data_IF_142165669855
#
_entry.id   IF_142165669855
#
_cell.length_a   1.000
_cell.length_b   1.000
_cell.length_c   1.000
_cell.angle_alpha   90.00
_cell.angle_beta   90.00
_cell.angle_gamma   90.00
#
_symmetry.space_group_name_H-M   'P 1'
#
loop_
_entity.id
_entity.type
_entity.pdbx_description
1 polymer ?
#
# COMPACT_ATOMS: atom_id res chain seq x y z
N UNK A 1 17.97 1.59 3.15
CA UNK A 1 17.69 0.84 3.64
C UNK A 1 16.46 1.77 4.78
N UNK A 2 15.23 1.44 5.07
CA UNK A 2 14.41 2.44 5.62
C UNK A 2 14.81 2.58 7.24
N UNK A 3 14.90 3.47 7.60
CA UNK A 3 15.04 3.35 9.14
C UNK A 3 13.52 3.73 9.88
N UNK A 4 13.55 2.33 10.70
CA UNK A 4 12.01 2.34 10.92
C UNK A 4 11.47 2.41 12.44
N UNK A 5 10.46 2.64 12.59
CA UNK A 5 10.02 3.01 14.34
C UNK A 5 9.60 2.01 14.76
N UNK A 6 9.01 1.20 14.17
CA UNK A 6 8.16 0.47 14.58
C UNK A 6 8.66 -1.09 14.04
N UNK A 7 8.04 -2.19 15.13
CA UNK A 7 8.24 -3.73 14.65
C UNK A 7 7.81 -4.27 13.27
N UNK A 8 7.73 -3.58 12.35
CA UNK A 8 6.79 -4.18 11.61
C UNK A 8 7.46 -4.69 10.08
N UNK A 9 7.02 -5.81 9.63
CA UNK A 9 7.29 -6.08 8.22
C UNK A 9 6.97 -4.87 6.85
N UNK A 10 8.52 -4.64 6.28
CA UNK A 10 7.99 -3.59 5.42
C UNK A 10 8.19 -4.34 4.04
N UNK A 11 7.84 -3.89 2.99
CA UNK A 11 7.89 -4.87 1.66
C UNK A 11 9.09 -3.63 0.99
N UNK A 12 10.39 -4.15 0.85
CA UNK A 12 11.57 -3.57 0.08
C UNK A 12 11.63 -2.49 -1.06
N UNK A 13 10.68 -3.32 -1.87
CA UNK A 13 10.39 -2.58 -2.90
C UNK A 13 9.46 -1.47 -3.12
N UNK A 14 8.66 -1.53 -2.22
CA UNK A 14 7.48 -0.29 -2.08
C UNK A 14 8.33 1.19 -2.56
N UNK A 15 7.62 1.49 -3.40
CA UNK A 15 8.02 3.41 -3.33
C UNK A 15 7.76 3.95 -2.03
N UNK A 16 6.76 3.84 -1.43
CA UNK A 16 6.41 5.10 -0.28
C UNK A 16 6.08 3.72 0.39
N UNK A 17 5.91 3.71 1.86
CA UNK A 17 5.57 3.29 3.11
C UNK A 17 5.23 3.79 4.14
N UNK A 18 3.69 3.81 4.90
CA UNK A 18 3.26 4.43 6.35
C UNK A 18 3.91 3.32 7.04
N UNK A 19 4.72 4.08 8.29
CA UNK A 19 4.31 3.60 9.30
C UNK A 19 3.43 4.16 10.49
N UNK A 20 2.27 2.76 10.76
CA UNK A 20 0.70 3.29 11.50
C UNK A 20 0.88 2.69 12.60
N UNK A 21 0.33 3.51 14.27
CA UNK A 21 -0.12 2.86 15.10
C UNK A 21 -1.65 2.64 14.79
N UNK A 22 -2.28 1.30 15.11
CA UNK A 22 -4.16 1.35 14.97
C UNK A 22 -4.50 2.45 16.35
N UNK A 23 -5.40 2.74 15.49
CA UNK A 23 -6.40 4.10 16.44
C UNK A 23 -7.94 3.22 17.04
N UNK A 24 -8.31 2.33 15.97
CA UNK A 24 -9.70 2.41 15.75
C UNK A 24 -9.75 1.10 15.07
N UNK A 25 -10.86 0.12 15.14
CA UNK A 25 -11.03 -1.05 14.65
C UNK A 25 -12.53 -1.11 14.36
N UNK A 26 -13.61 -0.45 13.34
CA UNK A 26 -14.96 -0.62 12.49
C UNK A 26 -15.28 -1.86 11.63
N UNK A 27 -16.58 -2.55 12.12
CA UNK A 27 -17.01 -3.60 11.50
C UNK A 27 -18.23 -3.14 10.52
N UNK A 28 -18.11 -3.12 9.26
CA UNK A 28 -18.90 -2.91 8.28
C UNK A 28 -19.32 -4.33 7.41
N UNK A 29 -20.05 -5.02 7.80
CA UNK A 29 -20.54 -6.68 7.11
C UNK A 29 -19.98 -7.69 7.17
N UNK A 30 -18.90 -7.91 6.86
CA UNK A 30 -18.31 -9.21 6.58
C UNK A 30 -16.93 -8.73 6.43
N UNK A 31 -16.60 -7.68 6.30
CA UNK A 31 -15.02 -6.89 6.55
C UNK A 31 -14.66 -5.57 8.42
N UNK A 32 -13.57 -5.83 8.54
CA UNK A 32 -13.29 -4.83 9.37
C UNK A 32 -12.24 -3.76 8.62
N UNK A 33 -12.91 -2.36 9.25
CA UNK A 33 -12.15 -1.41 8.88
C UNK A 33 -10.81 -1.21 9.90
N UNK A 34 -9.95 -0.57 9.38
CA UNK A 34 -8.60 -0.26 10.47
C UNK A 34 -8.19 1.05 10.48
N UNK A 35 -8.77 1.97 11.12
CA UNK A 35 -8.47 3.51 11.32
C UNK A 35 -6.87 3.92 11.96
N UNK A 36 -5.84 4.42 11.69
CA UNK A 36 -4.45 4.08 12.17
C UNK A 36 -4.18 5.62 11.79
N UNK A 37 -2.91 6.12 12.69
CA UNK A 37 -2.21 7.38 13.38
C UNK A 37 -1.05 6.79 11.99
N UNK A 38 -0.89 7.97 11.12
CA UNK A 38 0.36 7.66 10.52
C UNK A 38 1.75 8.53 11.45
N UNK A 39 2.65 7.60 11.78
CA UNK A 39 3.70 8.04 13.11
C UNK A 39 4.91 8.42 12.15
N UNK A 40 5.35 7.87 10.93
CA UNK A 40 6.46 7.92 9.87
C UNK A 40 5.90 7.60 8.33
N UNK A 41 6.56 8.43 7.60
CA UNK A 41 6.56 8.56 5.77
C UNK A 41 7.76 8.08 5.67
N UNK A 42 7.85 6.80 4.83
CA UNK A 42 8.98 6.02 4.32
C UNK A 42 9.28 6.15 2.97
N UNK A 43 9.35 7.20 2.27
CA UNK A 43 8.98 7.53 0.86
C UNK A 43 11.03 7.22 -0.16
N UNK A 44 10.92 6.63 -1.12
CA UNK A 44 11.72 6.96 -1.92
C UNK A 44 11.67 8.16 -3.00
N UNK A 45 12.83 8.86 -3.00
CA UNK A 45 12.85 9.76 -3.84
C UNK A 45 12.59 10.12 -5.35
N UNK A 46 11.40 9.19 -5.80
CA UNK A 46 11.25 9.01 -6.83
C UNK A 46 9.78 9.96 -7.25
N UNK A 47 10.07 10.65 -8.66
CA UNK A 47 9.02 11.70 -9.02
C UNK A 47 8.26 11.19 -9.86
N UNK A 48 9.22 9.68 -10.62
CA UNK A 48 8.16 9.58 -11.54
C UNK A 48 7.26 7.51 -11.49
N UNK A 49 6.96 7.43 -10.34
CA UNK A 49 5.95 6.73 -9.71
C UNK A 49 4.51 6.18 -10.51
N UNK A 50 4.82 4.75 -11.34
CA UNK A 50 3.45 4.03 -11.94
C UNK A 50 2.96 3.73 -11.03
N UNK A 51 2.28 3.72 -10.26
CA UNK A 51 1.51 3.05 -8.92
C UNK A 51 0.85 1.79 -9.92
N UNK A 52 0.33 0.36 -8.84
CA UNK A 52 0.06 -0.54 -9.80
C UNK A 52 -1.31 -0.50 -9.43
N UNK A 53 -2.19 -0.18 -10.09
CA UNK A 53 -3.85 0.04 -9.90
C UNK A 53 -4.41 -1.72 -10.44
N UNK A 54 -5.01 -2.81 -8.92
CA UNK A 54 -5.73 -3.20 -8.85
C UNK A 54 -7.56 -3.25 -9.19
N UNK A 55 -7.42 -3.87 -10.55
CA UNK A 55 -8.94 -3.74 -10.92
C UNK A 55 -9.92 -4.69 -10.57
N UNK A 56 -10.08 -5.47 -9.95
CA UNK A 56 -9.90 -6.64 -9.79
C UNK A 56 -10.02 -7.95 -10.31
N UNK A 57 -10.31 -9.43 -10.13
CA UNK A 57 -10.56 -10.23 -10.69
C UNK A 57 -9.42 -10.90 -11.35
N UNK A 58 -7.70 -10.23 -10.98
CA UNK A 58 -6.34 -10.34 -11.24
C UNK A 58 -6.26 -9.72 -12.16
N UNK A 59 -7.04 -8.50 -12.36
CA UNK A 59 -6.43 -7.80 -13.43
C UNK A 59 -5.73 -6.27 -12.73
N UNK A 60 -5.18 -6.22 -13.44
CA UNK A 60 -3.65 -4.99 -12.91
C UNK A 60 -3.46 -3.91 -14.43
N UNK A 61 -3.04 -2.94 -13.68
CA UNK A 61 -2.92 -1.83 -14.66
C UNK A 61 -1.81 -0.72 -14.09
N UNK A 62 -1.52 0.71 -14.85
CA UNK A 62 -1.03 1.34 -14.25
C UNK A 62 -1.71 2.63 -14.64
N UNK A 63 -0.96 3.72 -14.51
CA UNK A 63 -1.41 4.99 -15.37
C UNK A 63 -1.54 5.46 -16.22
N UNK A 64 -1.26 3.90 -17.26
CA UNK A 64 -1.44 3.98 -18.65
C UNK A 64 -3.14 4.22 -19.34
N UNK A 65 -3.38 3.32 -18.47
CA UNK A 65 -5.07 3.13 -18.88
C UNK A 65 -4.81 2.24 -20.02
N UNK A 66 -4.29 1.32 -19.80
CA UNK A 66 -4.07 0.01 -20.95
C UNK A 66 -4.45 -1.66 -19.84
N UNK A 67 -5.40 -2.07 -19.37
CA UNK A 67 -5.20 -3.08 -18.18
C UNK A 67 -4.48 -4.53 -18.86
N UNK A 68 -3.67 -5.03 -17.83
CA UNK A 68 -3.04 -6.44 -17.95
C UNK A 68 -3.55 -7.67 -17.18
N UNK A 69 -4.57 -8.68 -17.81
CA UNK A 69 -4.64 -9.88 -17.04
C UNK A 69 -2.84 -10.79 -16.74
N UNK A 70 -2.68 -10.28 -15.43
CA UNK A 70 -1.97 -11.82 -15.11
C UNK A 70 -2.38 -13.09 -14.29
N UNK A 71 -1.77 -14.02 -15.63
CA UNK A 71 -2.40 -15.37 -14.87
C UNK A 71 -1.26 -16.20 -14.50
N UNK A 72 -1.65 -16.29 -12.85
CA UNK A 72 -1.15 -16.94 -11.93
C UNK A 72 -1.87 -18.63 -12.03
#
# INVERSE_FOLDING_TARGET
>A
MFTTTIKSTLIEEAYMIYECSLIDVLSYGDHAMFIAEVNLILNKEDKNIAPTLFMGRGFYETTSQKPLRIDI
#
